data_IF_966132759486
#
_entry.id   IF_966132759486
#
_cell.length_a   1.000
_cell.length_b   1.000
_cell.length_c   1.000
_cell.angle_alpha   90.00
_cell.angle_beta   90.00
_cell.angle_gamma   90.00
#
_symmetry.space_group_name_H-M   'P 1'
#
loop_
_entity.id
_entity.type
_entity.pdbx_description
1 polymer ?
2 non-polymer ?
3 water ?
#
# COMPACT_ATOMS: atom_id res chain seq x y z
N UNK A 16 5.26 7.19 -26.55
CA UNK A 16 4.09 7.67 -25.76
C UNK A 16 2.96 8.03 -26.71
N UNK A 17 3.32 8.34 -27.95
CA UNK A 17 2.33 8.69 -28.96
C UNK A 17 1.62 7.42 -29.43
N UNK A 18 2.12 6.27 -28.99
CA UNK A 18 1.51 4.99 -29.34
C UNK A 18 0.34 4.72 -28.40
N UNK A 19 0.15 5.63 -27.44
CA UNK A 19 -0.91 5.49 -26.45
C UNK A 19 -1.84 6.70 -26.53
N UNK A 20 -3.11 6.48 -26.18
CA UNK A 20 -4.08 7.55 -26.14
C UNK A 20 -4.31 7.73 -24.64
N UNK A 21 -4.12 8.95 -24.15
CA UNK A 21 -4.31 9.22 -22.74
C UNK A 21 -5.74 9.68 -22.53
N UNK A 22 -6.62 8.72 -22.26
CA UNK A 22 -8.03 8.98 -22.07
C UNK A 22 -8.38 9.85 -20.86
N UNK A 23 -7.73 9.60 -19.74
CA UNK A 23 -7.99 10.38 -18.54
C UNK A 23 -6.93 10.25 -17.48
N UNK A 24 -6.95 11.16 -16.52
CA UNK A 24 -6.00 11.14 -15.43
C UNK A 24 -6.63 10.40 -14.25
N UNK A 25 -6.01 9.29 -13.85
CA UNK A 25 -6.51 8.49 -12.74
C UNK A 25 -6.16 9.14 -11.40
N UNK A 26 -5.01 9.78 -11.35
CA UNK A 26 -4.58 10.45 -10.13
C UNK A 26 -3.09 10.68 -10.07
N UNK A 27 -2.61 11.12 -8.92
CA UNK A 27 -1.18 11.39 -8.72
C UNK A 27 -0.65 10.52 -7.59
N UNK A 28 0.35 9.70 -7.89
CA UNK A 28 0.91 8.83 -6.88
C UNK A 28 2.23 9.35 -6.34
N UNK A 29 2.93 8.52 -5.58
CA UNK A 29 4.24 8.87 -5.01
C UNK A 29 4.84 10.00 -5.82
N UNK A 30 5.19 9.69 -7.06
CA UNK A 30 5.67 10.73 -7.98
C UNK A 30 5.08 10.55 -9.37
N UNK A 31 4.89 11.67 -10.06
CA UNK A 31 4.34 11.62 -11.41
C UNK A 31 2.86 11.34 -11.40
N UNK A 32 2.20 11.67 -12.49
CA UNK A 32 0.77 11.46 -12.61
C UNK A 32 0.48 10.10 -13.25
N UNK A 33 -0.72 9.57 -12.99
CA UNK A 33 -1.10 8.28 -13.57
C UNK A 33 -2.30 8.46 -14.47
N UNK A 34 -2.19 7.95 -15.70
CA UNK A 34 -3.24 8.07 -16.71
C UNK A 34 -3.78 6.73 -17.20
N UNK A 35 -5.06 6.71 -17.56
CA UNK A 35 -5.67 5.52 -18.13
C UNK A 35 -5.21 5.65 -19.57
N UNK A 36 -4.42 4.69 -20.05
CA UNK A 36 -3.89 4.75 -21.40
C UNK A 36 -4.24 3.56 -22.29
N UNK A 37 -4.59 3.86 -23.54
CA UNK A 37 -4.92 2.81 -24.50
C UNK A 37 -3.78 2.67 -25.49
N UNK A 38 -3.32 1.45 -25.70
CA UNK A 38 -2.27 1.20 -26.68
C UNK A 38 -3.02 1.12 -28.02
N UNK A 39 -2.97 2.23 -28.77
CA UNK A 39 -3.65 2.37 -30.05
C UNK A 39 -3.81 1.15 -30.97
N UNK A 40 -2.72 0.44 -31.23
CA UNK A 40 -2.77 -0.73 -32.11
C UNK A 40 -3.53 -1.95 -31.61
N UNK A 41 -3.85 -2.00 -30.33
CA UNK A 41 -4.54 -3.17 -29.80
C UNK A 41 -5.80 -2.90 -29.00
N UNK A 42 -6.06 -1.64 -28.67
CA UNK A 42 -7.23 -1.29 -27.87
C UNK A 42 -7.04 -1.74 -26.42
N UNK A 43 -5.84 -2.19 -26.09
CA UNK A 43 -5.57 -2.64 -24.72
C UNK A 43 -5.33 -1.42 -23.84
N UNK A 44 -5.94 -1.42 -22.66
CA UNK A 44 -5.78 -0.30 -21.74
C UNK A 44 -4.78 -0.62 -20.64
N UNK A 45 -4.09 0.43 -20.19
CA UNK A 45 -3.08 0.32 -19.16
C UNK A 45 -3.15 1.54 -18.26
N UNK A 46 -2.40 1.48 -17.16
CA UNK A 46 -2.34 2.60 -16.25
C UNK A 46 -0.89 3.04 -16.36
N UNK A 47 -0.67 4.26 -16.86
CA UNK A 47 0.69 4.76 -17.02
C UNK A 47 1.03 5.87 -16.04
N UNK A 48 2.14 5.67 -15.33
CA UNK A 48 2.64 6.64 -14.38
C UNK A 48 3.67 7.45 -15.15
N UNK A 49 3.46 8.76 -15.26
CA UNK A 49 4.38 9.63 -15.98
C UNK A 49 5.13 10.54 -15.03
N UNK A 50 6.44 10.64 -15.22
CA UNK A 50 7.30 11.48 -14.38
C UNK A 50 8.16 12.40 -15.25
N UNK A 51 8.26 13.67 -14.84
CA UNK A 51 9.06 14.66 -15.56
C UNK A 51 10.49 14.60 -15.04
N UNK A 52 11.40 14.08 -15.86
CA UNK A 52 12.80 13.96 -15.48
C UNK A 52 13.32 15.17 -14.72
N UNK A 53 13.01 16.35 -15.22
CA UNK A 53 13.47 17.60 -14.64
C UNK A 53 13.06 17.82 -13.18
N UNK A 54 11.83 17.52 -12.77
CA UNK A 54 11.54 17.75 -11.35
C UNK A 54 12.07 16.54 -10.56
N UNK A 55 12.27 15.40 -11.23
CA UNK A 55 12.82 14.20 -10.60
C UNK A 55 14.26 14.47 -10.14
N UNK A 56 14.99 15.27 -10.91
CA UNK A 56 16.37 15.60 -10.59
C UNK A 56 16.45 16.68 -9.51
N UNK A 57 15.59 17.68 -9.63
CA UNK A 57 15.53 18.77 -8.67
C UNK A 57 15.13 18.20 -7.32
N UNK A 58 14.11 17.35 -7.32
CA UNK A 58 13.65 16.72 -6.10
C UNK A 58 14.57 15.54 -5.80
N UNK A 59 15.68 15.48 -6.52
CA UNK A 59 16.69 14.44 -6.35
C UNK A 59 16.15 13.06 -5.95
N UNK A 60 15.10 12.59 -6.61
CA UNK A 60 14.54 11.29 -6.28
C UNK A 60 14.74 10.30 -7.42
N UNK A 61 15.96 10.30 -7.97
CA UNK A 61 16.28 9.40 -9.07
C UNK A 61 16.26 7.95 -8.60
N UNK A 62 16.79 7.69 -7.40
CA UNK A 62 16.81 6.34 -6.87
C UNK A 62 15.42 5.91 -6.43
N UNK A 63 14.61 6.86 -5.96
CA UNK A 63 13.24 6.53 -5.57
C UNK A 63 12.49 5.97 -6.79
N UNK A 64 12.83 6.43 -8.00
CA UNK A 64 12.14 5.96 -9.17
C UNK A 64 12.63 4.56 -9.51
N UNK A 65 13.91 4.29 -9.22
CA UNK A 65 14.49 2.98 -9.49
C UNK A 65 13.90 1.99 -8.52
N UNK A 66 13.64 2.45 -7.29
CA UNK A 66 13.05 1.59 -6.27
C UNK A 66 11.70 1.07 -6.76
N UNK A 67 10.83 1.98 -7.19
CA UNK A 67 9.51 1.59 -7.66
C UNK A 67 9.59 0.62 -8.83
N UNK A 68 10.48 0.90 -9.77
CA UNK A 68 10.65 0.03 -10.92
C UNK A 68 11.02 -1.37 -10.45
N UNK A 69 11.92 -1.43 -9.46
CA UNK A 69 12.40 -2.68 -8.91
C UNK A 69 11.32 -3.47 -8.20
N UNK A 70 10.55 -2.80 -7.34
CA UNK A 70 9.49 -3.49 -6.62
C UNK A 70 8.38 -3.91 -7.57
N UNK A 71 8.09 -3.10 -8.58
CA UNK A 71 7.07 -3.48 -9.55
C UNK A 71 7.53 -4.73 -10.32
N UNK A 72 8.82 -4.84 -10.59
CA UNK A 72 9.34 -6.01 -11.30
C UNK A 72 9.19 -7.23 -10.41
N UNK A 73 9.47 -7.04 -9.13
CA UNK A 73 9.35 -8.11 -8.16
C UNK A 73 7.89 -8.58 -8.05
N UNK A 74 6.98 -7.62 -7.92
CA UNK A 74 5.54 -7.87 -7.77
C UNK A 74 4.92 -8.82 -8.80
N UNK A 75 5.57 -8.99 -9.93
CA UNK A 75 5.04 -9.87 -10.98
C UNK A 75 4.74 -11.24 -10.37
N UNK A 76 5.58 -11.60 -9.41
CA UNK A 76 5.52 -12.88 -8.69
C UNK A 76 4.24 -13.07 -7.82
N UNK A 77 3.68 -11.96 -7.33
CA UNK A 77 2.52 -12.03 -6.44
C UNK A 77 1.17 -11.55 -7.02
N UNK A 78 0.06 -12.24 -6.70
CA UNK A 78 -1.25 -11.84 -7.22
C UNK A 78 -1.85 -10.57 -6.61
N UNK A 79 -1.43 -10.21 -5.41
CA UNK A 79 -2.01 -9.04 -4.77
C UNK A 79 -1.17 -7.76 -4.80
N UNK A 80 -0.24 -7.70 -5.74
CA UNK A 80 0.59 -6.52 -5.92
C UNK A 80 0.41 -6.09 -7.38
N UNK A 81 0.44 -4.80 -7.63
CA UNK A 81 0.28 -4.28 -8.98
C UNK A 81 1.47 -4.68 -9.86
N UNK A 82 1.19 -5.16 -11.07
CA UNK A 82 2.23 -5.58 -12.01
C UNK A 82 2.53 -4.50 -13.03
N UNK A 83 3.75 -4.55 -13.56
CA UNK A 83 4.21 -3.60 -14.56
C UNK A 83 4.56 -4.40 -15.82
N UNK A 84 4.18 -3.89 -16.98
CA UNK A 84 4.49 -4.61 -18.22
C UNK A 84 5.78 -4.13 -18.83
N UNK A 85 5.97 -2.83 -18.86
CA UNK A 85 7.20 -2.30 -19.39
C UNK A 85 7.44 -0.91 -18.87
N UNK A 86 8.54 -0.35 -19.31
CA UNK A 86 8.94 0.96 -18.87
C UNK A 86 9.68 1.55 -20.07
N UNK A 87 9.55 2.85 -20.28
CA UNK A 87 10.20 3.50 -21.40
C UNK A 87 10.32 4.98 -21.12
N UNK A 88 11.16 5.66 -21.90
CA UNK A 88 11.32 7.07 -21.70
C UNK A 88 11.33 7.89 -22.97
N UNK A 89 11.02 9.16 -22.76
CA UNK A 89 11.03 10.18 -23.79
C UNK A 89 12.24 10.97 -23.32
N UNK A 90 12.49 12.10 -23.97
CA UNK A 90 13.62 12.93 -23.61
C UNK A 90 13.26 13.94 -22.51
N UNK A 91 12.08 13.79 -21.91
CA UNK A 91 11.67 14.72 -20.86
C UNK A 91 10.86 14.02 -19.75
N UNK A 92 10.44 12.79 -20.01
CA UNK A 92 9.64 12.04 -19.03
C UNK A 92 9.98 10.58 -18.88
N UNK A 93 9.55 10.02 -17.76
CA UNK A 93 9.73 8.60 -17.44
C UNK A 93 8.33 8.01 -17.38
N UNK A 94 8.17 6.80 -17.91
CA UNK A 94 6.86 6.17 -17.93
C UNK A 94 6.85 4.73 -17.42
N UNK A 95 5.92 4.44 -16.54
CA UNK A 95 5.74 3.07 -16.02
C UNK A 95 4.42 2.59 -16.61
N UNK A 96 4.45 1.54 -17.42
CA UNK A 96 3.22 1.00 -17.98
C UNK A 96 2.79 -0.18 -17.11
N UNK A 97 1.76 0.05 -16.29
CA UNK A 97 1.25 -0.98 -15.39
C UNK A 97 -0.10 -1.52 -15.82
N UNK A 98 -0.51 -2.63 -15.21
CA UNK A 98 -1.81 -3.22 -15.51
C UNK A 98 -2.90 -2.27 -15.03
N UNK A 99 -4.00 -2.23 -15.77
CA UNK A 99 -5.13 -1.38 -15.42
C UNK A 99 -6.12 -2.19 -14.57
N UNK A 100 -6.47 -1.66 -13.42
CA UNK A 100 -7.38 -2.31 -12.48
C UNK A 100 -8.63 -1.45 -12.40
N UNK A 101 -9.68 -1.87 -13.09
CA UNK A 101 -10.92 -1.08 -13.16
C UNK A 101 -11.83 -0.99 -11.95
N UNK A 102 -11.44 -1.62 -10.84
CA UNK A 102 -12.28 -1.56 -9.65
C UNK A 102 -12.16 -0.28 -8.87
N UNK A 103 -11.10 0.50 -9.11
CA UNK A 103 -10.90 1.74 -8.38
C UNK A 103 -10.23 1.47 -7.03
N UNK A 104 -9.90 2.52 -6.30
CA UNK A 104 -9.24 2.37 -5.01
C UNK A 104 -10.24 2.22 -3.86
N UNK A 105 -9.79 1.60 -2.77
CA UNK A 105 -10.63 1.37 -1.61
C UNK A 105 -11.08 2.64 -0.92
N UNK A 106 -10.21 3.65 -0.90
CA UNK A 106 -10.58 4.92 -0.27
C UNK A 106 -11.88 5.42 -0.89
N UNK A 107 -11.94 5.39 -2.22
CA UNK A 107 -13.13 5.82 -2.94
C UNK A 107 -14.37 5.03 -2.51
N UNK A 108 -14.23 3.71 -2.46
CA UNK A 108 -15.34 2.84 -2.08
C UNK A 108 -15.80 3.10 -0.65
N UNK A 109 -14.86 3.33 0.27
CA UNK A 109 -15.22 3.59 1.66
C UNK A 109 -15.94 4.92 1.77
N UNK A 110 -15.58 5.87 0.92
CA UNK A 110 -16.21 7.18 0.96
C UNK A 110 -17.67 7.10 0.50
N UNK A 111 -17.92 6.31 -0.55
CA UNK A 111 -19.27 6.18 -1.06
C UNK A 111 -20.11 5.18 -0.27
N UNK A 112 -19.47 4.15 0.30
CA UNK A 112 -20.17 3.12 1.07
C UNK A 112 -20.20 3.40 2.57
N UNK A 113 -19.36 4.34 3.00
CA UNK A 113 -19.20 4.74 4.39
C UNK A 113 -18.35 3.75 5.17
N UNK A 114 -18.61 2.46 4.98
CA UNK A 114 -17.84 1.41 5.64
C UNK A 114 -18.17 0.04 5.07
N UNK A 115 -17.30 -0.93 5.33
CA UNK A 115 -17.50 -2.29 4.82
C UNK A 115 -17.99 -3.21 5.94
N UNK A 116 -18.82 -4.18 5.56
CA UNK A 116 -19.31 -5.15 6.52
C UNK A 116 -18.08 -5.98 6.92
N UNK A 117 -18.14 -6.62 8.09
CA UNK A 117 -17.00 -7.40 8.58
C UNK A 117 -16.46 -8.47 7.63
N UNK A 118 -17.35 -9.18 6.94
CA UNK A 118 -16.90 -10.23 6.01
C UNK A 118 -16.10 -9.67 4.85
N UNK A 119 -16.59 -8.56 4.28
CA UNK A 119 -15.92 -7.94 3.15
C UNK A 119 -14.56 -7.36 3.57
N UNK A 120 -14.55 -6.65 4.70
CA UNK A 120 -13.32 -6.06 5.23
C UNK A 120 -12.29 -7.14 5.58
N UNK A 121 -12.78 -8.26 6.12
CA UNK A 121 -11.91 -9.38 6.48
C UNK A 121 -11.25 -9.97 5.25
N UNK A 122 -12.02 -10.11 4.17
CA UNK A 122 -11.49 -10.65 2.93
C UNK A 122 -10.37 -9.77 2.37
N UNK A 123 -10.59 -8.46 2.33
CA UNK A 123 -9.58 -7.54 1.80
C UNK A 123 -8.36 -7.53 2.71
N UNK A 124 -8.60 -7.55 4.02
CA UNK A 124 -7.53 -7.54 4.99
C UNK A 124 -6.60 -8.74 4.80
N UNK A 125 -7.20 -9.90 4.58
CA UNK A 125 -6.43 -11.12 4.39
C UNK A 125 -5.51 -11.03 3.16
N UNK A 126 -6.05 -10.55 2.04
CA UNK A 126 -5.22 -10.44 0.83
C UNK A 126 -4.15 -9.35 1.01
N UNK A 127 -4.47 -8.32 1.78
CA UNK A 127 -3.49 -7.28 2.02
C UNK A 127 -2.36 -7.88 2.87
N UNK A 128 -2.71 -8.72 3.84
CA UNK A 128 -1.72 -9.37 4.68
C UNK A 128 -0.72 -10.16 3.83
N UNK A 129 -1.21 -10.96 2.88
CA UNK A 129 -0.34 -11.76 2.04
C UNK A 129 0.55 -10.87 1.17
N UNK A 130 -0.01 -9.78 0.67
CA UNK A 130 0.76 -8.86 -0.14
C UNK A 130 1.91 -8.27 0.67
N UNK A 131 1.62 -7.85 1.90
CA UNK A 131 2.62 -7.27 2.79
C UNK A 131 3.68 -8.27 3.18
N UNK A 132 3.24 -9.46 3.55
CA UNK A 132 4.19 -10.50 3.97
C UNK A 132 5.13 -10.92 2.86
N UNK A 133 4.62 -10.86 1.60
CA UNK A 133 5.45 -11.20 0.48
C UNK A 133 6.55 -10.15 0.39
N UNK A 134 6.14 -8.88 0.44
CA UNK A 134 7.10 -7.77 0.38
C UNK A 134 8.13 -7.87 1.49
N UNK A 135 7.68 -8.17 2.70
CA UNK A 135 8.58 -8.30 3.84
C UNK A 135 9.55 -9.47 3.67
N UNK A 136 9.06 -10.57 3.09
CA UNK A 136 9.91 -11.75 2.91
C UNK A 136 10.98 -11.44 1.89
N UNK A 137 10.75 -10.45 1.05
CA UNK A 137 11.71 -10.04 0.03
C UNK A 137 12.61 -8.89 0.51
N UNK A 138 12.63 -8.66 1.81
CA UNK A 138 13.45 -7.59 2.38
C UNK A 138 12.96 -6.18 2.12
N UNK A 139 11.66 -6.03 1.98
CA UNK A 139 11.06 -4.73 1.69
C UNK A 139 10.08 -4.27 2.78
N UNK A 140 10.20 -3.00 3.15
CA UNK A 140 9.30 -2.38 4.11
C UNK A 140 8.55 -1.38 3.22
N UNK A 141 7.23 -1.54 3.15
CA UNK A 141 6.39 -0.72 2.29
C UNK A 141 6.29 0.76 2.69
N UNK A 142 6.03 1.00 3.97
CA UNK A 142 5.97 2.35 4.53
C UNK A 142 4.87 3.29 4.06
N UNK A 143 4.04 2.86 3.12
CA UNK A 143 2.97 3.74 2.69
C UNK A 143 1.64 3.02 2.51
N UNK A 144 1.36 2.08 3.42
CA UNK A 144 0.10 1.34 3.36
C UNK A 144 -1.06 2.21 3.80
N UNK A 145 -1.98 2.46 2.88
CA UNK A 145 -3.16 3.27 3.17
C UNK A 145 -4.26 2.90 2.18
N UNK A 146 -5.51 3.20 2.52
CA UNK A 146 -6.65 2.88 1.66
C UNK A 146 -6.48 3.37 0.23
N UNK A 147 -5.92 4.55 0.10
CA UNK A 147 -5.67 5.19 -1.19
C UNK A 147 -4.82 4.31 -2.10
N UNK A 148 -3.98 3.47 -1.49
CA UNK A 148 -3.10 2.61 -2.26
C UNK A 148 -3.58 1.19 -2.48
N UNK A 149 -4.82 0.90 -2.14
CA UNK A 149 -5.37 -0.44 -2.35
C UNK A 149 -6.39 -0.35 -3.47
N UNK A 150 -6.09 -1.01 -4.59
CA UNK A 150 -6.98 -0.99 -5.74
C UNK A 150 -7.70 -2.33 -5.88
N UNK A 151 -8.84 -2.29 -6.54
CA UNK A 151 -9.64 -3.49 -6.78
C UNK A 151 -9.53 -3.88 -8.25
N UNK A 152 -9.28 -5.18 -8.49
CA UNK A 152 -9.17 -5.68 -9.86
C UNK A 152 -10.59 -6.01 -10.33
N UNK A 153 -10.73 -6.38 -11.61
CA UNK A 153 -12.04 -6.70 -12.17
C UNK A 153 -12.66 -7.98 -11.64
N UNK A 154 -11.86 -8.79 -10.95
CA UNK A 154 -12.32 -10.05 -10.39
C UNK A 154 -12.75 -9.88 -8.94
N UNK A 155 -12.53 -8.69 -8.39
CA UNK A 155 -12.92 -8.46 -7.02
C UNK A 155 -11.80 -8.60 -6.01
N UNK A 156 -10.62 -9.01 -6.47
CA UNK A 156 -9.48 -9.16 -5.59
C UNK A 156 -8.72 -7.84 -5.54
N UNK A 157 -7.97 -7.61 -4.48
CA UNK A 157 -7.24 -6.35 -4.37
C UNK A 157 -5.78 -6.43 -4.81
N UNK A 158 -5.19 -5.26 -5.00
CA UNK A 158 -3.80 -5.16 -5.40
C UNK A 158 -3.20 -3.91 -4.78
N UNK A 159 -2.06 -4.08 -4.12
CA UNK A 159 -1.36 -2.96 -3.51
C UNK A 159 -0.67 -2.19 -4.64
N UNK A 160 -0.70 -0.87 -4.57
CA UNK A 160 -0.07 -0.03 -5.58
C UNK A 160 0.79 1.09 -5.00
N UNK A 161 1.65 1.64 -5.85
CA UNK A 161 2.55 2.74 -5.48
C UNK A 161 3.64 2.27 -4.53
N UNK A 162 4.79 1.93 -5.09
CA UNK A 162 5.90 1.43 -4.28
C UNK A 162 7.05 2.41 -4.19
N UNK A 163 6.77 3.68 -4.46
CA UNK A 163 7.81 4.69 -4.42
C UNK A 163 8.45 4.95 -3.08
N UNK A 164 7.81 4.54 -1.99
CA UNK A 164 8.34 4.79 -0.67
C UNK A 164 8.94 3.56 0.02
N UNK A 165 9.05 2.46 -0.72
CA UNK A 165 9.61 1.24 -0.16
C UNK A 165 11.09 1.37 0.18
N UNK A 166 11.52 0.57 1.14
CA UNK A 166 12.92 0.52 1.57
C UNK A 166 13.30 -0.95 1.33
N UNK A 167 14.35 -1.18 0.54
CA UNK A 167 14.80 -2.54 0.26
C UNK A 167 15.99 -2.94 1.10
N UNK A 168 16.48 -4.15 0.88
CA UNK A 168 17.61 -4.71 1.60
C UNK A 168 17.35 -4.71 3.10
N UNK A 169 16.08 -4.73 3.48
CA UNK A 169 15.69 -4.77 4.87
C UNK A 169 15.60 -6.25 5.24
N UNK A 170 16.76 -6.84 5.45
CA UNK A 170 16.88 -8.24 5.80
C UNK A 170 17.46 -8.48 7.19
N UNK A 171 17.04 -9.59 7.80
CA UNK A 171 17.52 -9.92 9.12
C UNK A 171 17.16 -8.87 10.16
N UNK A 172 18.17 -8.37 10.86
CA UNK A 172 17.95 -7.35 11.88
C UNK A 172 18.10 -5.93 11.34
N UNK A 173 18.06 -5.78 10.02
CA UNK A 173 18.21 -4.47 9.43
C UNK A 173 17.08 -3.52 9.82
N UNK A 174 17.44 -2.28 10.15
CA UNK A 174 16.45 -1.27 10.51
C UNK A 174 16.82 0.00 9.76
N UNK A 175 15.84 0.89 9.56
CA UNK A 175 16.10 2.15 8.86
C UNK A 175 15.56 3.30 9.70
N UNK A 176 15.75 4.53 9.25
CA UNK A 176 15.35 5.67 10.06
C UNK A 176 14.73 6.89 9.38
N UNK A 177 14.31 6.79 8.14
CA UNK A 177 13.73 7.96 7.49
C UNK A 177 12.30 8.21 7.99
N UNK A 178 12.02 9.44 8.42
CA UNK A 178 10.67 9.79 8.87
C UNK A 178 9.82 9.92 7.61
N UNK A 179 8.81 9.06 7.46
CA UNK A 179 7.96 9.14 6.28
C UNK A 179 6.64 8.40 6.42
N UNK A 180 5.73 8.67 5.49
CA UNK A 180 4.42 8.04 5.49
C UNK A 180 3.32 9.10 5.59
N UNK A 181 2.09 8.71 5.29
CA UNK A 181 0.95 9.60 5.36
C UNK A 181 0.64 9.70 6.85
N UNK A 182 0.58 10.94 7.39
CA UNK A 182 0.30 11.18 8.80
C UNK A 182 -0.71 10.30 9.53
N UNK A 183 -1.89 10.11 8.95
CA UNK A 183 -2.91 9.28 9.59
C UNK A 183 -2.42 7.87 9.89
N UNK A 184 -1.51 7.38 9.06
CA UNK A 184 -0.97 6.03 9.16
C UNK A 184 0.41 5.85 9.79
N UNK A 185 1.06 6.94 10.15
CA UNK A 185 2.41 6.84 10.72
C UNK A 185 2.46 6.12 12.07
N UNK A 186 3.33 5.10 12.15
CA UNK A 186 3.48 4.32 13.38
C UNK A 186 4.13 5.12 14.51
N UNK A 187 3.74 4.83 15.76
CA UNK A 187 4.30 5.53 16.90
C UNK A 187 5.82 5.42 17.06
N UNK A 188 6.41 4.28 16.67
CA UNK A 188 7.84 4.14 16.82
C UNK A 188 8.58 5.16 15.96
N UNK A 189 7.98 5.56 14.84
CA UNK A 189 8.58 6.56 13.97
C UNK A 189 8.45 7.92 14.65
N UNK A 190 7.27 8.18 15.21
CA UNK A 190 7.02 9.45 15.90
C UNK A 190 7.95 9.63 17.10
N UNK A 191 8.32 8.51 17.74
CA UNK A 191 9.20 8.56 18.90
C UNK A 191 10.67 8.55 18.50
N UNK A 192 10.91 8.55 17.19
CA UNK A 192 12.27 8.59 16.68
C UNK A 192 13.13 7.33 16.78
N UNK A 193 12.52 6.15 16.77
CA UNK A 193 13.30 4.91 16.88
C UNK A 193 13.62 4.34 15.50
N UNK A 194 14.77 3.68 15.37
CA UNK A 194 15.15 3.00 14.11
C UNK A 194 14.04 1.94 13.98
N UNK A 195 13.56 1.66 12.76
CA UNK A 195 12.46 0.68 12.62
C UNK A 195 12.56 -0.29 11.45
N UNK A 196 11.68 -1.28 11.46
CA UNK A 196 11.62 -2.28 10.41
C UNK A 196 10.18 -2.46 9.92
N UNK A 197 9.84 -3.65 9.42
CA UNK A 197 8.50 -3.93 8.89
C UNK A 197 7.36 -3.68 9.88
N UNK A 198 7.68 -3.55 11.16
CA UNK A 198 6.66 -3.31 12.17
C UNK A 198 5.77 -2.10 11.85
N UNK A 199 6.33 -1.11 11.16
CA UNK A 199 5.56 0.07 10.82
C UNK A 199 4.44 -0.25 9.86
N UNK A 200 4.61 -1.26 9.02
CA UNK A 200 3.55 -1.60 8.08
C UNK A 200 2.39 -2.24 8.82
N UNK A 201 2.68 -2.97 9.90
CA UNK A 201 1.61 -3.62 10.65
C UNK A 201 0.75 -2.63 11.41
N UNK A 202 1.32 -1.46 11.72
CA UNK A 202 0.56 -0.42 12.39
C UNK A 202 -0.36 0.21 11.34
N UNK A 203 0.21 0.56 10.20
CA UNK A 203 -0.57 1.17 9.12
C UNK A 203 -1.72 0.24 8.72
N UNK A 204 -1.45 -1.07 8.73
CA UNK A 204 -2.46 -2.06 8.38
C UNK A 204 -3.61 -1.94 9.38
N UNK A 205 -3.28 -1.83 10.65
CA UNK A 205 -4.30 -1.67 11.67
C UNK A 205 -5.18 -0.45 11.40
N UNK A 206 -4.54 0.66 11.03
CA UNK A 206 -5.28 1.88 10.75
C UNK A 206 -6.19 1.65 9.57
N UNK A 207 -5.65 1.02 8.54
CA UNK A 207 -6.41 0.71 7.31
C UNK A 207 -7.60 -0.21 7.61
N UNK A 208 -7.39 -1.24 8.42
CA UNK A 208 -8.46 -2.16 8.75
C UNK A 208 -9.52 -1.44 9.58
N UNK A 209 -9.09 -0.64 10.54
CA UNK A 209 -10.00 0.13 11.37
C UNK A 209 -10.87 1.00 10.47
N UNK A 210 -10.25 1.66 9.49
CA UNK A 210 -10.99 2.52 8.58
C UNK A 210 -12.02 1.76 7.73
N UNK A 211 -11.67 0.58 7.23
CA UNK A 211 -12.60 -0.19 6.42
C UNK A 211 -13.86 -0.57 7.20
N UNK A 212 -13.68 -0.86 8.49
CA UNK A 212 -14.77 -1.29 9.35
C UNK A 212 -15.57 -0.19 10.01
N UNK A 213 -14.90 0.91 10.33
CA UNK A 213 -15.53 2.01 11.03
C UNK A 213 -15.85 3.21 10.15
N UNK A 214 -15.12 3.36 9.04
CA UNK A 214 -15.38 4.46 8.14
C UNK A 214 -14.78 5.78 8.63
N UNK A 215 -13.99 5.70 9.69
CA UNK A 215 -13.31 6.85 10.27
C UNK A 215 -11.90 6.40 10.61
N UNK A 216 -10.99 7.36 10.76
CA UNK A 216 -9.61 7.05 11.13
C UNK A 216 -9.60 6.86 12.64
N UNK A 217 -8.78 5.93 13.15
CA UNK A 217 -8.71 5.68 14.59
C UNK A 217 -8.09 6.81 15.42
N UNK A 218 -7.18 7.58 14.83
CA UNK A 218 -6.54 8.69 15.54
C UNK A 218 -6.88 10.00 14.85
N UNK A 219 -7.32 10.98 15.65
CA UNK A 219 -7.74 12.29 15.13
C UNK A 219 -6.87 13.45 15.59
N UNK A 220 -7.11 14.60 14.97
CA UNK A 220 -6.39 15.81 15.31
C UNK A 220 -6.80 16.93 14.38
N UNK A 221 -6.90 18.15 14.91
CA UNK A 221 -7.29 19.28 14.09
C UNK A 221 -6.17 19.55 13.10
N UNK A 222 -4.96 19.21 13.50
CA UNK A 222 -3.77 19.37 12.66
C UNK A 222 -2.83 18.19 12.91
N UNK A 223 -1.72 18.13 12.18
CA UNK A 223 -0.77 17.04 12.34
C UNK A 223 -0.20 16.88 13.74
N UNK A 224 0.10 17.99 14.40
CA UNK A 224 0.67 17.90 15.74
C UNK A 224 -0.31 17.21 16.69
N UNK A 225 -1.59 17.55 16.59
CA UNK A 225 -2.59 16.93 17.46
C UNK A 225 -2.74 15.47 17.07
N UNK A 226 -2.70 15.21 15.77
CA UNK A 226 -2.83 13.84 15.27
C UNK A 226 -1.68 13.01 15.85
N UNK A 227 -0.46 13.54 15.79
CA UNK A 227 0.69 12.79 16.30
C UNK A 227 0.56 12.50 17.77
N UNK A 228 0.06 13.48 18.53
CA UNK A 228 -0.12 13.27 19.95
C UNK A 228 -1.13 12.14 20.17
N UNK A 229 -2.17 12.14 19.35
CA UNK A 229 -3.23 11.12 19.44
C UNK A 229 -2.68 9.73 19.13
N UNK A 230 -1.84 9.64 18.10
CA UNK A 230 -1.24 8.37 17.71
C UNK A 230 -0.35 7.85 18.84
N UNK A 231 0.32 8.78 19.54
CA UNK A 231 1.20 8.40 20.64
C UNK A 231 0.51 8.06 21.95
N UNK A 232 -0.61 8.71 22.24
CA UNK A 232 -1.28 8.51 23.53
C UNK A 232 -2.67 7.90 23.57
N UNK A 233 -3.53 8.26 22.62
CA UNK A 233 -4.89 7.78 22.64
C UNK A 233 -5.21 6.33 22.29
N UNK A 234 -6.37 5.91 22.77
CA UNK A 234 -6.89 4.59 22.52
C UNK A 234 -8.03 4.82 21.54
N UNK A 235 -8.01 4.14 20.39
CA UNK A 235 -9.07 4.30 19.40
C UNK A 235 -10.44 3.95 19.97
N UNK A 236 -11.49 4.54 19.40
CA UNK A 236 -12.84 4.26 19.85
C UNK A 236 -13.38 3.05 19.09
N UNK A 237 -13.94 2.09 19.83
CA UNK A 237 -14.51 0.91 19.19
C UNK A 237 -16.02 0.89 19.48
N UNK A 238 -16.85 0.95 18.43
CA UNK A 238 -18.32 0.94 18.54
C UNK A 238 -18.82 -0.37 19.16
N UNK A 239 -19.98 -0.30 19.82
CA UNK A 239 -20.56 -1.48 20.45
C UNK A 239 -20.94 -2.57 19.46
N UNK A 240 -21.10 -2.20 18.18
CA UNK A 240 -21.47 -3.19 17.18
C UNK A 240 -20.27 -3.89 16.55
N UNK A 241 -19.06 -3.46 16.87
CA UNK A 241 -17.87 -4.08 16.31
C UNK A 241 -17.68 -5.45 16.93
N UNK A 242 -17.60 -6.47 16.08
CA UNK A 242 -17.42 -7.84 16.56
C UNK A 242 -16.18 -7.97 17.44
N UNK A 243 -16.28 -8.81 18.46
CA UNK A 243 -15.19 -9.04 19.41
C UNK A 243 -13.86 -9.46 18.81
N UNK A 244 -13.87 -10.44 17.90
CA UNK A 244 -12.59 -10.87 17.36
C UNK A 244 -11.96 -9.76 16.47
N UNK A 245 -12.78 -8.85 15.92
CA UNK A 245 -12.21 -7.75 15.11
C UNK A 245 -11.59 -6.71 16.04
N UNK A 246 -12.27 -6.41 17.15
CA UNK A 246 -11.74 -5.46 18.11
C UNK A 246 -10.42 -5.99 18.65
N UNK A 247 -10.40 -7.30 18.92
CA UNK A 247 -9.21 -7.94 19.46
C UNK A 247 -8.03 -7.87 18.50
N UNK A 248 -8.29 -8.02 17.21
CA UNK A 248 -7.22 -7.96 16.22
C UNK A 248 -6.64 -6.55 16.22
N UNK A 249 -7.52 -5.56 16.16
CA UNK A 249 -7.10 -4.16 16.15
C UNK A 249 -6.30 -3.78 17.38
N UNK A 250 -6.75 -4.24 18.54
CA UNK A 250 -6.06 -3.95 19.81
C UNK A 250 -4.65 -4.52 19.78
N UNK A 251 -4.52 -5.71 19.23
CA UNK A 251 -3.20 -6.34 19.14
C UNK A 251 -2.32 -5.67 18.09
N UNK A 252 -2.95 -4.99 17.13
CA UNK A 252 -2.20 -4.29 16.11
C UNK A 252 -1.79 -2.92 16.61
N UNK A 253 -2.61 -2.32 17.47
CA UNK A 253 -2.31 -0.98 17.97
C UNK A 253 -1.43 -0.94 19.21
N UNK A 254 -0.61 -1.97 19.39
CA UNK A 254 0.31 -2.01 20.51
C UNK A 254 1.47 -1.08 20.13
N UNK A 255 1.76 -0.12 21.01
CA UNK A 255 2.83 0.86 20.78
C UNK A 255 4.21 0.22 20.59
N UNK A 256 4.61 -0.63 21.53
CA UNK A 256 5.89 -1.31 21.45
C UNK A 256 5.88 -2.23 20.23
N UNK A 257 6.64 -1.87 19.19
CA UNK A 257 6.69 -2.69 17.96
C UNK A 257 7.05 -4.17 18.14
N UNK A 258 7.92 -4.49 19.09
CA UNK A 258 8.30 -5.88 19.28
C UNK A 258 7.21 -6.73 19.90
N UNK A 259 6.12 -6.12 20.36
CA UNK A 259 5.02 -6.86 20.94
C UNK A 259 3.77 -6.78 20.06
N UNK A 260 3.93 -6.21 18.87
CA UNK A 260 2.82 -6.04 17.95
C UNK A 260 2.58 -7.26 17.07
N UNK A 261 1.32 -7.69 17.00
CA UNK A 261 0.96 -8.83 16.17
C UNK A 261 1.44 -8.48 14.77
N UNK A 262 2.00 -9.47 14.07
CA UNK A 262 2.53 -9.22 12.74
C UNK A 262 4.05 -9.22 12.87
N UNK A 263 4.53 -8.63 13.96
CA UNK A 263 5.96 -8.59 14.26
C UNK A 263 6.20 -9.83 15.12
N UNK A 264 5.31 -10.00 16.10
CA UNK A 264 5.34 -11.11 17.02
C UNK A 264 4.11 -12.01 16.75
N UNK A 265 4.28 -13.33 16.82
CA UNK A 265 3.15 -14.22 16.60
C UNK A 265 2.84 -14.48 15.13
N UNK A 266 1.67 -15.05 14.87
CA UNK A 266 1.24 -15.36 13.51
C UNK A 266 -0.13 -14.74 13.26
N UNK A 267 -0.15 -13.57 12.62
CA UNK A 267 -1.40 -12.87 12.36
C UNK A 267 -2.42 -13.71 11.59
N UNK A 268 -1.94 -14.66 10.79
CA UNK A 268 -2.85 -15.50 10.00
C UNK A 268 -3.69 -16.42 10.88
N UNK A 269 -3.16 -16.76 12.06
CA UNK A 269 -3.86 -17.63 12.99
C UNK A 269 -4.82 -16.89 13.92
N UNK A 270 -5.03 -15.60 13.69
CA UNK A 270 -5.96 -14.86 14.54
C UNK A 270 -7.38 -15.34 14.23
N UNK A 271 -8.20 -15.53 15.28
CA UNK A 271 -9.59 -16.01 15.16
C UNK A 271 -10.42 -15.31 14.07
N UNK A 272 -10.17 -14.02 13.85
CA UNK A 272 -10.91 -13.27 12.85
C UNK A 272 -10.81 -13.91 11.47
N UNK A 273 -9.69 -14.57 11.19
CA UNK A 273 -9.45 -15.21 9.90
C UNK A 273 -9.68 -16.72 9.92
N UNK A 274 -10.37 -17.21 10.95
CA UNK A 274 -10.58 -18.65 11.09
C UNK A 274 -11.12 -19.39 9.87
N UNK A 275 -12.01 -18.77 9.10
CA UNK A 275 -12.56 -19.43 7.94
C UNK A 275 -11.73 -19.31 6.66
N UNK A 276 -10.59 -18.62 6.74
CA UNK A 276 -9.77 -18.46 5.55
C UNK A 276 -8.69 -19.52 5.34
N UNK A 277 -8.67 -20.07 4.14
CA UNK A 277 -7.65 -21.04 3.76
C UNK A 277 -6.67 -20.13 3.00
N UNK A 278 -5.59 -19.75 3.67
CA UNK A 278 -4.60 -18.84 3.08
C UNK A 278 -3.99 -19.26 1.76
N UNK A 279 -3.70 -20.54 1.62
CA UNK A 279 -3.13 -21.00 0.36
C UNK A 279 -4.12 -20.87 -0.78
N UNK A 280 -5.37 -21.24 -0.52
CA UNK A 280 -6.39 -21.11 -1.56
C UNK A 280 -6.63 -19.65 -1.87
N UNK A 281 -6.52 -18.80 -0.85
CA UNK A 281 -6.73 -17.37 -1.03
C UNK A 281 -5.72 -16.83 -2.02
N UNK A 282 -4.45 -17.14 -1.80
CA UNK A 282 -3.39 -16.67 -2.68
C UNK A 282 -3.56 -17.21 -4.10
N UNK A 283 -4.12 -18.41 -4.21
CA UNK A 283 -4.36 -19.01 -5.53
C UNK A 283 -5.65 -18.45 -6.09
N UNK A 284 -6.27 -17.55 -5.34
CA UNK A 284 -7.52 -16.92 -5.74
C UNK A 284 -8.64 -17.92 -5.99
N UNK A 285 -8.75 -18.90 -5.10
CA UNK A 285 -9.79 -19.91 -5.23
C UNK A 285 -10.91 -19.63 -4.24
N UNK A 286 -10.83 -18.46 -3.60
CA UNK A 286 -11.83 -18.02 -2.66
C UNK A 286 -12.44 -16.76 -3.27
N UNK A 287 -13.71 -16.84 -3.67
CA UNK A 287 -14.38 -15.70 -4.29
C UNK A 287 -14.53 -14.53 -3.33
N UNK A 288 -14.48 -13.30 -3.87
CA UNK A 288 -14.61 -12.07 -3.07
C UNK A 288 -15.95 -12.02 -2.32
N UNK A 327 24.52 14.42 -16.45
CA UNK A 327 23.44 14.57 -17.43
C UNK A 327 22.69 13.28 -17.73
N UNK A 328 23.43 12.16 -17.77
CA UNK A 328 22.86 10.87 -18.10
C UNK A 328 22.09 10.11 -17.03
N UNK A 329 21.71 10.83 -15.98
CA UNK A 329 20.94 10.30 -14.85
C UNK A 329 20.04 9.07 -15.00
N UNK A 330 19.25 8.97 -16.06
CA UNK A 330 18.36 7.82 -16.19
C UNK A 330 18.56 6.93 -17.42
N UNK A 331 19.75 6.40 -17.58
CA UNK A 331 20.04 5.54 -18.72
C UNK A 331 19.75 4.08 -18.41
N UNK A 332 19.23 3.35 -19.40
CA UNK A 332 18.88 1.94 -19.24
C UNK A 332 17.68 1.80 -18.33
N UNK A 333 16.88 2.86 -18.25
CA UNK A 333 15.70 2.87 -17.41
C UNK A 333 14.55 2.11 -18.04
N UNK A 334 14.57 2.05 -19.38
CA UNK A 334 13.53 1.36 -20.14
C UNK A 334 13.56 -0.13 -19.86
N UNK A 335 12.41 -0.76 -20.06
CA UNK A 335 12.30 -2.16 -19.78
C UNK A 335 10.95 -2.64 -20.18
X LIG B 1 -4.42 7.04 -8.82
X LIG B 1 -5.79 6.55 -8.77
X LIG B 1 -6.23 6.38 -7.22
X LIG B 1 -5.07 6.81 -6.17
X LIG B 1 -3.74 6.06 -6.50
X LIG B 1 -3.30 6.54 -8.03
X LIG B 1 -2.50 7.85 -7.86
X LIG B 1 -2.59 5.31 -8.72
X LIG B 1 -3.36 4.38 -9.53
X LIG B 1 -4.75 4.31 -9.87
X LIG B 1 -5.30 3.22 -10.73
X LIG B 1 -4.25 2.17 -11.23
X LIG B 1 -2.93 2.24 -10.90
X LIG B 1 -2.39 3.34 -10.05
X LIG B 1 -1.10 3.67 -9.53
X LIG B 1 -1.19 4.95 -8.73
X LIG B 1 0.03 5.47 -8.08
X LIG B 1 1.31 4.85 -8.26
X LIG B 1 1.43 3.59 -9.07
X LIG B 1 0.23 3.06 -9.70
X LIG B 1 -2.19 1.09 -11.55
X LIG B 1 -3.29 0.46 -12.21
X LIG B 1 -4.48 0.99 -12.09
X LIG B 1 -5.51 0.59 -12.59
X LIG B 1 -6.68 3.41 -10.83
X LIG B 1 -7.03 4.66 -10.08
X LIG B 1 -8.43 5.15 -9.97
X LIG B 1 -9.48 4.42 -10.70
X LIG B 1 -9.14 3.19 -11.48
X LIG B 1 -7.78 2.72 -11.55
X LIG B 1 -5.88 5.16 -9.47
X LIG B 1 -3.95 4.57 -6.44
X LIG B 1 -2.88 3.86 -5.81
X LIG B 1 -5.65 6.53 -4.72
X LIG B 1 -6.92 7.33 -4.44
#
# INVERSE_FOLDING_TARGET
PELNKERPSLQIKLKIEDFILHKMLGKGSFGKVFLAEFKKTNQFFAIKALKKDVVLMDDDVECTMVEKRVLSLAWEHPFLTHMFCTFQTKENLFFVMEYLNGGDLMYHIQSCHKFDLSRATFYAAEIILGLQFLHSKGIVYRDLKLDNILLDKDGHIKIADFGMCKENMLGDAKTNTFCGTPDYIAPEILLGQKYNHSVDWWSFGVLLYEMLIGQSPFHGQDEEELFHSIRMDNPFYPRWLEKEAKDLLVKLFVREPEKRLGVRGDIRQHPLFREINWEELERKEIDPPFRPKVKSPFDCSNFDKEFLNEKPRLSFADRALINSMDQNMFRNFSFMNPGMERLIS
STU O4 C25 C24 C23 C22 C21 C26 N2 C18 C19 C6 C7 C10 C11 C12 C17 C16 C15 C14 C13 C9 N1 C8 O5 C5 C20 C1 C2 C3 C4 N3 O6 C27 N4 C28
#
